data_IF_552637096675
#
_entry.id   IF_552637096675
#
_cell.length_a   1.000
_cell.length_b   1.000
_cell.length_c   1.000
_cell.angle_alpha   90.00
_cell.angle_beta   90.00
_cell.angle_gamma   90.00
#
_symmetry.space_group_name_H-M   'P 1'
#
loop_
_entity.id
_entity.type
_entity.pdbx_description
1 polymer ?
#
# COMPACT_ATOMS: atom_id res chain seq x y z
N UNK A 1 -7.15 -2.98 14.89
CA UNK A 1 -7.21 -2.98 13.55
C UNK A 1 -6.96 -4.94 12.97
N UNK A 2 -8.17 -5.27 12.62
CA UNK A 2 -7.83 -6.54 11.64
C UNK A 2 -6.87 -6.99 11.48
N UNK A 3 -6.98 -8.39 12.28
CA UNK A 3 -5.00 -8.93 12.36
C UNK A 3 -5.48 -10.35 11.83
N UNK A 4 -5.11 -10.14 9.84
CA UNK A 4 -5.41 -11.81 9.79
C UNK A 4 -4.44 -12.87 9.74
N UNK A 5 -4.60 -13.29 10.60
CA UNK A 5 -3.44 -15.01 11.08
C UNK A 5 -3.93 -16.33 9.86
N UNK A 6 -3.01 -17.09 9.63
CA UNK A 6 -2.42 -17.85 9.04
C UNK A 6 -2.51 -17.62 7.71
N UNK A 7 -2.61 -18.85 6.80
CA UNK A 7 -2.81 -18.86 5.37
C UNK A 7 -3.71 -19.70 4.55
N UNK A 8 -3.91 -18.97 3.22
CA UNK A 8 -4.87 -20.11 2.38
C UNK A 8 -3.68 -20.86 1.31
N UNK A 9 -3.97 -22.14 1.41
CA UNK A 9 -3.29 -22.68 0.62
C UNK A 9 -4.18 -22.44 -1.05
N UNK A 10 -3.09 -22.88 -1.71
CA UNK A 10 -3.14 -23.01 -3.37
C UNK A 10 -4.02 -22.07 -3.57
N UNK A 11 -3.38 -20.20 -3.35
CA UNK A 11 -3.83 -18.93 -3.85
C UNK A 11 -3.47 -18.86 -5.35
N UNK A 12 -4.50 -17.70 -6.00
CA UNK A 12 -4.16 -17.22 -7.39
C UNK A 12 -3.70 -15.90 -6.98
N UNK A 13 -2.60 -15.61 -7.74
CA UNK A 13 -2.35 -14.25 -7.29
C UNK A 13 -3.04 -13.54 -8.31
N UNK A 14 -4.08 -12.65 -8.09
CA UNK A 14 -4.72 -11.30 -8.84
C UNK A 14 -3.96 -10.41 -9.96
N UNK A 15 -4.52 -10.35 -11.08
CA UNK A 15 -4.23 -8.80 -12.22
C UNK A 15 -3.08 -9.60 -13.07
N UNK A 16 -2.15 -9.03 -12.85
CA UNK A 16 -1.08 -8.91 -14.09
C UNK A 16 -0.14 -10.35 -13.74
N UNK A 17 -0.41 -10.92 -12.53
CA UNK A 17 0.54 -12.14 -12.16
C UNK A 17 -0.68 -13.14 -12.33
N UNK A 18 -1.67 -13.18 -13.21
CA UNK A 18 -2.63 -14.55 -12.76
C UNK A 18 -2.02 -15.50 -13.75
N UNK A 19 -1.07 -15.68 -14.61
CA UNK A 19 -0.10 -16.61 -15.08
C UNK A 19 0.46 -17.40 -13.95
N UNK A 20 0.60 -16.67 -12.73
CA UNK A 20 1.24 -17.40 -11.79
C UNK A 20 0.89 -18.78 -11.16
N UNK A 21 1.71 -19.38 -10.74
CA UNK A 21 1.53 -21.07 -10.35
C UNK A 21 0.74 -20.66 -8.91
N UNK A 22 -0.22 -21.60 -8.30
CA UNK A 22 -0.72 -21.20 -6.92
C UNK A 22 0.04 -21.42 -5.90
N UNK A 23 -0.09 -20.73 -5.08
CA UNK A 23 0.87 -20.71 -3.59
C UNK A 23 -0.26 -20.69 -2.72
N UNK A 24 0.86 -20.88 -1.63
CA UNK A 24 0.54 -20.57 -0.28
C UNK A 24 0.78 -19.04 0.38
N UNK A 25 -0.45 -18.26 0.49
CA UNK A 25 -0.23 -17.00 0.88
C UNK A 25 -0.91 -16.80 2.24
N UNK A 26 -0.15 -15.59 3.15
CA UNK A 26 -0.67 -15.42 4.17
C UNK A 26 -1.97 -14.20 4.01
N UNK A 27 -2.70 -14.58 4.92
CA UNK A 27 -4.13 -14.04 4.72
C UNK A 27 -4.51 -12.89 4.91
N UNK A 28 -3.35 -11.99 5.57
CA UNK A 28 -3.41 -10.90 5.71
C UNK A 28 -3.26 -9.90 4.13
N UNK A 29 -2.62 -10.80 3.07
CA UNK A 29 -2.45 -10.67 1.60
C UNK A 29 -3.52 -11.10 0.92
N UNK A 30 -4.36 -12.09 1.26
CA UNK A 30 -5.93 -12.56 0.52
C UNK A 30 -6.53 -11.29 0.16
N UNK A 31 -7.40 -11.29 -0.85
CA UNK A 31 -8.82 -10.51 -0.79
C UNK A 31 -8.36 -9.07 -0.60
N UNK A 32 -7.62 -8.53 -0.62
CA UNK A 32 -7.11 -7.18 -0.47
C UNK A 32 -7.69 -6.12 -1.72
N UNK A 33 -7.45 -4.69 -1.40
CA UNK A 33 -8.21 -4.20 -2.48
C UNK A 33 -6.76 -4.03 -3.51
N UNK A 34 -7.82 -4.48 -5.00
CA UNK A 34 -7.21 -3.77 -6.18
C UNK A 34 -5.47 -3.60 -6.31
N UNK A 35 -5.59 -2.21 -5.53
CA UNK A 35 -4.35 -1.00 -5.13
C UNK A 35 -3.31 -1.84 -4.68
N UNK A 36 -3.85 -2.60 -3.83
CA UNK A 36 -2.81 -3.45 -2.83
C UNK A 36 -2.06 -4.26 -4.03
N UNK A 37 -2.47 -4.95 -4.63
CA UNK A 37 -1.43 -5.83 -5.29
C UNK A 37 -1.08 -4.99 -6.62
N UNK A 38 -1.54 -3.63 -7.22
CA UNK A 38 -0.99 -2.82 -8.07
C UNK A 38 0.11 -1.90 -7.43
N UNK A 39 0.25 -1.42 -6.37
CA UNK A 39 1.51 -0.77 -5.52
C UNK A 39 2.47 -1.77 -4.85
N UNK A 40 2.07 -3.45 -4.45
CA UNK A 40 2.76 -3.76 -3.79
C UNK A 40 3.08 -4.99 -4.15
N UNK A 41 4.61 -5.72 -3.74
CA UNK A 41 4.48 -6.96 -3.77
C UNK A 41 5.16 -7.51 -2.58
N UNK A 42 4.13 -8.14 -2.13
CA UNK A 42 4.70 -8.68 -0.27
C UNK A 42 5.25 -9.90 -0.53
N UNK A 43 5.91 -10.36 0.61
CA UNK A 43 6.53 -11.62 0.64
C UNK A 43 6.16 -12.95 0.13
N UNK A 44 6.84 -13.56 -0.43
CA UNK A 44 6.18 -14.84 -1.02
C UNK A 44 5.10 -14.54 -2.31
N UNK A 45 5.17 -13.21 -2.92
CA UNK A 45 4.20 -13.04 -3.80
C UNK A 45 5.14 -13.10 -5.36
N UNK A 46 4.22 -13.23 -6.27
CA UNK A 46 5.44 -13.20 -7.63
C UNK A 46 5.38 -11.63 -8.42
N UNK A 47 6.71 -11.70 -8.72
CA UNK A 47 6.84 -10.43 -9.37
C UNK A 47 5.95 -10.57 -10.74
N UNK A 48 5.27 -9.56 -11.38
CA UNK A 48 4.25 -9.59 -12.34
C UNK A 48 5.45 -9.47 -13.69
N UNK A 49 6.20 -10.30 -13.93
CA UNK A 49 7.06 -10.53 -14.81
C UNK A 49 7.02 -12.15 -15.60
N UNK A 50 6.47 -12.37 -16.45
CA UNK A 50 5.97 -13.47 -16.78
C UNK A 50 7.35 -14.30 -17.35
N UNK A 51 8.44 -13.14 -18.16
CA UNK A 51 9.64 -14.17 -18.59
C UNK A 51 10.61 -14.26 -17.43
N UNK A 52 10.27 -13.29 -16.22
CA UNK A 52 11.41 -13.87 -15.24
C UNK A 52 10.32 -14.34 -13.63
N UNK A 53 9.55 -15.13 -13.47
CA UNK A 53 8.89 -15.40 -13.02
C UNK A 53 8.95 -15.74 -11.45
N UNK A 54 10.03 -14.87 -11.04
CA UNK A 54 10.75 -15.13 -9.26
C UNK A 54 9.51 -14.31 -8.30
N UNK A 55 9.21 -15.17 -7.59
CA UNK A 55 8.97 -15.33 -5.87
C UNK A 55 9.63 -14.19 -5.44
N UNK A 56 9.04 -13.10 -4.97
CA UNK A 56 9.47 -11.97 -3.91
C UNK A 56 9.85 -12.64 -2.62
N UNK A 57 11.04 -13.11 -1.84
CA UNK A 57 11.00 -13.10 -1.12
C UNK A 57 12.02 -12.42 0.13
N UNK A 58 11.62 -12.42 1.31
CA UNK A 58 12.85 -11.53 1.77
C UNK A 58 12.96 -11.88 3.56
N UNK A 59 13.00 -13.22 3.98
CA UNK A 59 13.24 -13.52 5.67
C UNK A 59 14.56 -14.00 5.13
N UNK A 60 15.47 -14.37 6.22
CA UNK A 60 16.81 -15.40 6.18
C UNK A 60 17.12 -15.96 6.17
N UNK A 61 16.58 -16.26 4.67
CA UNK A 61 17.32 -17.50 3.85
C UNK A 61 18.15 -17.09 2.65
N UNK A 62 19.23 -18.48 2.63
CA UNK A 62 19.51 -18.05 1.34
C UNK A 62 19.07 -17.94 0.01
N UNK A 63 18.68 -18.72 -0.46
CA UNK A 63 17.75 -18.59 -1.32
C UNK A 63 16.47 -17.83 -1.10
N UNK A 64 16.33 -16.53 -0.49
CA UNK A 64 15.52 -15.62 -0.88
C UNK A 64 16.24 -14.70 -1.90
N UNK A 65 15.36 -13.92 -2.52
CA UNK A 65 15.20 -13.09 -3.51
C UNK A 65 15.80 -11.86 -3.09
N UNK A 66 15.95 -11.66 -2.07
CA UNK A 66 15.97 -10.23 -1.19
C UNK A 66 16.31 -10.75 -0.07
N UNK A 67 17.23 -11.90 0.43
CA UNK A 67 17.37 -11.95 1.92
C UNK A 67 18.03 -10.90 2.98
N UNK A 68 17.12 -10.74 4.30
CA UNK A 68 17.49 -10.21 5.05
C UNK A 68 18.75 -10.11 5.41
N UNK A 69 19.64 -8.84 5.39
CA UNK A 69 21.03 -8.67 5.82
C UNK A 69 21.03 -6.97 6.31
N UNK A 70 21.36 -7.04 7.85
CA UNK A 70 21.75 -5.88 8.40
C UNK A 70 22.75 -5.03 8.01
N UNK A 71 23.42 -5.68 7.07
CA UNK A 71 24.61 -4.84 6.43
C UNK A 71 24.38 -4.39 4.93
N UNK A 72 23.44 -5.10 4.14
CA UNK A 72 22.85 -4.84 2.82
C UNK A 72 21.98 -3.85 2.54
N UNK A 73 21.59 -3.69 1.39
CA UNK A 73 20.12 -3.16 0.83
C UNK A 73 19.46 -4.32 0.79
N UNK A 74 19.06 -5.03 1.35
CA UNK A 74 18.11 -5.51 1.68
C UNK A 74 16.61 -5.06 1.45
N UNK A 75 15.44 -5.97 1.74
CA UNK A 75 14.18 -5.22 1.48
C UNK A 75 14.39 -5.28 3.79
N UNK A 76 13.55 -3.96 4.28
CA UNK A 76 13.60 -4.21 5.48
C UNK A 76 11.97 -4.10 6.33
N UNK A 77 10.67 -4.38 5.01
CA UNK A 77 9.57 -4.05 5.61
C UNK A 77 8.77 -5.21 5.71
N UNK A 78 9.55 -6.34 4.57
CA UNK A 78 8.61 -7.57 3.99
C UNK A 78 7.67 -7.18 3.04
N UNK A 79 7.67 -5.85 2.36
CA UNK A 79 7.23 -5.78 0.97
C UNK A 79 7.56 -4.64 0.01
N UNK A 80 7.96 -5.20 -1.60
CA UNK A 80 8.04 -4.19 -2.43
C UNK A 80 7.30 -3.71 -2.80
N UNK A 81 7.52 -2.35 -3.52
CA UNK A 81 6.89 -1.30 -4.10
C UNK A 81 6.95 -2.34 -5.73
N UNK A 82 6.20 -2.07 -6.08
CA UNK A 82 6.15 -1.95 -7.67
C UNK A 82 5.32 -0.99 -8.23
N UNK A 83 4.63 -0.24 -7.92
CA UNK A 83 3.91 1.09 -8.47
C UNK A 83 5.11 2.13 -9.18
N UNK A 84 4.91 2.54 -10.02
CA UNK A 84 5.70 3.33 -11.00
C UNK A 84 7.06 2.12 -11.54
N UNK A 85 7.00 0.86 -11.39
CA UNK A 85 7.78 0.43 -12.39
C UNK A 85 7.46 -0.84 -13.11
N UNK A 86 7.96 -0.42 -14.63
CA UNK A 86 7.46 -1.63 -15.41
C UNK A 86 7.60 -2.76 -15.20
N UNK A 87 6.33 -3.49 -15.58
CA UNK A 87 6.76 -5.20 -15.08
C UNK A 87 7.66 -5.84 -15.65
N UNK A 88 7.67 -5.67 -16.99
CA UNK A 88 8.75 -6.25 -17.62
C UNK A 88 10.51 -5.98 -17.51
N UNK A 89 10.77 -4.82 -16.43
CA UNK A 89 11.48 -4.42 -16.05
C UNK A 89 12.50 -5.52 -15.61
N UNK A 90 13.88 -6.18 -16.44
CA UNK A 90 14.51 -7.02 -15.78
C UNK A 90 16.09 -6.37 -15.27
N UNK A 91 16.37 -6.83 -13.83
CA UNK A 91 17.74 -6.54 -13.44
C UNK A 91 18.80 -6.91 -13.52
N UNK A 92 18.49 -7.98 -14.61
CA UNK A 92 19.52 -9.30 -14.96
C UNK A 92 20.49 -9.06 -15.98
N UNK A 93 19.98 -7.74 -17.04
CA UNK A 93 20.73 -7.03 -17.93
C UNK A 93 22.26 -5.83 -16.75
N UNK A 94 23.39 -6.81 -16.78
CA UNK A 94 23.96 -5.13 -16.05
C UNK A 94 24.32 -4.52 -17.30
N UNK A 95 24.00 -4.34 -18.34
CA UNK A 95 23.82 -2.77 -19.28
C UNK A 95 22.43 -2.35 -19.16
N UNK A 96 21.82 -2.64 -18.82
CA UNK A 96 20.66 -1.92 -18.65
C UNK A 96 19.69 -1.16 -17.49
N UNK A 97 20.81 -1.26 -16.69
CA UNK A 97 20.52 -0.58 -15.45
C UNK A 97 20.69 1.16 -15.98
N UNK A 98 21.08 1.29 -16.68
CA UNK A 98 21.64 2.75 -17.20
C UNK A 98 20.60 3.09 -18.45
N UNK A 99 19.76 1.83 -18.87
CA UNK A 99 18.80 2.06 -20.03
C UNK A 99 17.76 3.12 -19.74
N UNK A 100 17.68 4.48 -19.53
CA UNK A 100 17.03 5.53 -19.07
C UNK A 100 15.26 5.20 -19.47
N UNK A 101 14.84 4.15 -18.83
CA UNK A 101 13.54 3.77 -18.65
C UNK A 101 12.85 5.04 -18.39
N UNK A 102 12.23 6.07 -19.85
CA UNK A 102 11.28 7.10 -19.55
C UNK A 102 10.23 6.86 -18.67
N UNK A 103 10.61 7.30 -17.11
CA UNK A 103 9.01 7.30 -16.47
C UNK A 103 8.26 8.71 -16.62
N UNK A 104 7.43 8.46 -16.82
CA UNK A 104 6.45 9.54 -16.27
C UNK A 104 5.70 9.49 -15.25
N UNK A 105 6.12 10.55 -14.36
CA UNK A 105 5.72 10.63 -13.07
C UNK A 105 4.63 11.35 -13.34
N UNK A 106 3.73 10.97 -12.78
CA UNK A 106 2.51 12.00 -12.52
C UNK A 106 2.43 12.53 -11.33
N UNK A 107 2.95 13.96 -11.67
CA UNK A 107 2.97 14.60 -10.70
C UNK A 107 1.69 15.50 -10.14
N UNK A 108 0.36 15.28 -10.96
CA UNK A 108 -0.88 15.20 -10.46
C UNK A 108 -1.90 14.88 -11.54
N UNK A 109 -2.62 13.80 -10.76
CA UNK A 109 -3.93 13.21 -12.05
C UNK A 109 -5.26 13.30 -11.37
N UNK A 110 -5.75 13.24 -12.07
CA UNK A 110 -7.66 13.15 -12.09
C UNK A 110 -7.95 12.78 -10.39
N UNK A 111 -7.77 11.19 -10.18
CA UNK A 111 -8.17 10.95 -8.75
C UNK A 111 -8.10 12.00 -7.58
N UNK A 112 -6.93 12.72 -8.02
CA UNK A 112 -6.57 14.08 -6.86
C UNK A 112 -7.64 15.21 -6.95
N UNK A 113 -8.04 15.60 -7.85
CA UNK A 113 -9.19 16.42 -8.16
C UNK A 113 -10.47 15.89 -8.09
N UNK A 114 -10.94 14.89 -8.16
CA UNK A 114 -11.92 14.43 -7.49
C UNK A 114 -12.16 13.93 -5.87
N UNK A 115 -11.01 14.00 -5.30
CA UNK A 115 -10.83 13.73 -4.07
C UNK A 115 -11.35 14.82 -3.42
N UNK A 116 -9.87 15.81 -3.65
CA UNK A 116 -10.50 17.07 -3.20
C UNK A 116 -11.58 17.65 -3.29
N UNK A 117 -11.73 17.53 -4.04
CA UNK A 117 -13.77 18.03 -4.91
C UNK A 117 -14.91 17.21 -3.61
N UNK A 118 -14.70 16.16 -3.43
CA UNK A 118 -15.14 15.03 -2.47
C UNK A 118 -15.34 15.46 -0.77
N UNK A 119 -13.76 15.96 -0.63
CA UNK A 119 -13.94 16.70 0.39
C UNK A 119 -14.46 17.96 0.52
N UNK A 120 -13.98 18.91 0.01
CA UNK A 120 -14.08 20.32 -0.26
C UNK A 120 -15.94 20.12 -0.33
N UNK A 121 -16.89 19.71 -0.83
CA UNK A 121 -17.57 19.23 -0.78
C UNK A 121 -18.54 18.68 0.78
N UNK A 122 -17.76 17.69 1.43
CA UNK A 122 -18.12 17.41 3.02
C UNK A 122 -17.99 18.64 3.67
N UNK A 123 -16.67 19.61 3.72
CA UNK A 123 -16.32 20.34 4.53
C UNK A 123 -17.01 21.67 4.51
N UNK A 124 -17.69 22.19 3.45
CA UNK A 124 -18.00 23.28 3.00
C UNK A 124 -19.41 23.81 3.88
N UNK A 125 -19.48 24.80 4.26
CA UNK A 125 -21.23 25.50 5.03
C UNK A 125 -22.05 24.76 5.14
N UNK A 126 -22.39 24.46 3.49
CA UNK A 126 -23.29 24.01 3.20
C UNK A 126 -23.19 23.23 2.41
N UNK A 127 -23.36 21.57 3.63
CA UNK A 127 -22.21 20.66 3.10
C UNK A 127 -23.46 19.95 1.85
N UNK A 128 -22.45 19.14 1.01
CA UNK A 128 -23.36 18.63 -0.33
C UNK A 128 -22.64 16.91 -0.26
N UNK A 129 -23.53 16.33 0.67
CA UNK A 129 -23.18 15.00 0.83
C UNK A 129 -23.50 14.39 -0.76
N UNK A 130 -24.19 14.62 -1.42
CA UNK A 130 -24.54 13.63 -2.24
C UNK A 130 -23.23 14.01 -3.59
N UNK A 131 -22.84 15.09 -3.72
CA UNK A 131 -21.82 15.78 -4.98
C UNK A 131 -20.47 14.78 -3.94
N UNK A 132 -20.30 14.72 -3.16
CA UNK A 132 -18.95 14.35 -2.35
C UNK A 132 -19.51 12.90 -2.54
N UNK A 133 -20.03 11.61 -1.83
CA UNK A 133 -20.27 10.70 -2.62
C UNK A 133 -19.74 10.43 -4.03
N UNK A 134 -20.42 10.93 -4.99
CA UNK A 134 -20.27 10.96 -6.07
C UNK A 134 -19.07 11.03 -6.76
N UNK A 135 -18.24 12.07 -6.26
CA UNK A 135 -16.94 11.83 -6.71
C UNK A 135 -15.97 11.09 -6.26
N UNK A 136 -16.16 10.75 -4.90
CA UNK A 136 -15.60 9.62 -3.67
C UNK A 136 -15.69 8.39 -4.75
N UNK A 137 -16.85 7.91 -4.81
CA UNK A 137 -17.27 6.80 -5.50
C UNK A 137 -16.54 6.89 -6.95
N UNK A 138 -16.49 7.73 -7.85
CA UNK A 138 -15.29 7.49 -8.90
C UNK A 138 -14.28 6.77 -8.82
N UNK A 139 -13.85 7.45 -7.71
CA UNK A 139 -12.38 7.33 -7.52
C UNK A 139 -12.46 5.34 -7.26
N UNK A 140 -13.30 4.80 -7.06
CA UNK A 140 -14.01 3.17 -6.01
C UNK A 140 -14.49 2.65 -6.95
N UNK A 141 -14.82 2.70 -7.77
CA UNK A 141 -15.04 2.73 -9.01
C UNK A 141 -14.34 2.40 -10.19
N UNK A 142 -13.82 2.90 -10.13
CA UNK A 142 -12.23 2.57 -11.50
C UNK A 142 -11.42 1.76 -11.24
N UNK A 143 -11.71 1.20 -9.61
CA UNK A 143 -10.84 -0.26 -9.46
C UNK A 143 -12.01 -1.54 -8.96
N UNK A 144 -13.13 -1.26 -9.72
CA UNK A 144 -14.26 -2.20 -9.31
C UNK A 144 -14.24 -2.64 -7.57
N UNK A 145 -14.54 -1.00 -6.61
CA UNK A 145 -15.20 -1.41 -5.74
C UNK A 145 -16.56 -0.49 -5.71
N UNK A 146 -17.53 -1.46 -4.66
CA UNK A 146 -18.17 -0.85 -4.25
C UNK A 146 -18.90 0.64 -4.37
N UNK A 147 -19.66 1.20 -4.63
CA UNK A 147 -19.93 2.35 -4.01
C UNK A 147 -19.53 2.64 -2.37
N UNK A 148 -19.39 3.45 -1.32
CA UNK A 148 -19.42 3.73 0.02
C UNK A 148 -20.08 3.65 0.01
N UNK A 149 -21.43 4.20 0.06
CA UNK A 149 -22.80 3.88 0.94
C UNK A 149 -23.30 2.26 0.93
N UNK A 150 -22.46 1.82 -0.04
CA UNK A 150 -22.91 -0.15 0.30
C UNK A 150 -21.89 -1.10 0.85
N UNK A 151 -20.95 -0.01 1.45
CA UNK A 151 -19.82 -0.77 2.15
C UNK A 151 -19.96 -0.02 3.60
N UNK A 152 -20.42 1.15 3.90
CA UNK A 152 -20.87 1.48 5.11
C UNK A 152 -22.21 2.36 5.05
N UNK A 153 -23.21 1.97 4.92
CA UNK A 153 -24.69 2.09 5.13
C UNK A 153 -24.84 3.40 5.89
N UNK A 154 -23.89 3.26 7.10
CA UNK A 154 -24.27 4.28 7.66
C UNK A 154 -23.57 5.79 7.59
N UNK A 155 -22.76 6.10 6.48
CA UNK A 155 -22.19 7.03 6.27
C UNK A 155 -23.08 8.20 5.92
N UNK A 156 -24.53 8.00 5.13
CA UNK A 156 -25.71 8.85 5.06
C UNK A 156 -25.88 9.44 6.35
N UNK A 157 -25.68 11.18 5.88
CA UNK A 157 -25.66 12.21 6.83
C UNK A 157 -24.93 12.28 7.95
N UNK A 158 -23.78 11.31 7.87
CA UNK A 158 -22.57 11.46 9.04
C UNK A 158 -21.17 11.98 8.26
N UNK A 159 -21.12 13.25 8.45
CA UNK A 159 -20.00 14.22 8.33
C UNK A 159 -18.74 13.49 8.27
N UNK A 160 -18.39 12.97 9.53
CA UNK A 160 -17.55 12.49 10.54
C UNK A 160 -17.15 11.36 9.74
N UNK A 161 -17.77 10.33 9.35
CA UNK A 161 -17.77 8.86 8.34
C UNK A 161 -17.46 9.37 7.24
N UNK A 162 -17.82 10.38 6.58
CA UNK A 162 -17.31 10.21 5.52
C UNK A 162 -16.26 11.48 5.03
N UNK A 163 -15.89 11.69 6.25
CA UNK A 163 -14.61 12.74 6.44
C UNK A 163 -13.32 11.61 6.11
N UNK A 164 -13.84 10.23 7.48
CA UNK A 164 -12.64 9.63 7.43
C UNK A 164 -12.44 8.50 6.29
N UNK A 165 -13.98 8.30 5.70
CA UNK A 165 -13.78 7.40 4.38
C UNK A 165 -13.41 8.10 3.53
N UNK A 166 -13.04 9.75 3.10
CA UNK A 166 -12.43 10.35 2.04
C UNK A 166 -10.86 10.13 2.87
N UNK A 167 -10.45 10.52 3.48
CA UNK A 167 -9.17 10.68 4.00
C UNK A 167 -8.40 9.11 3.88
N UNK A 168 -8.87 7.75 4.45
CA UNK A 168 -8.63 6.60 4.27
C UNK A 168 -8.79 6.28 2.30
N UNK A 169 -9.49 7.09 1.62
CA UNK A 169 -9.85 6.25 -0.17
C UNK A 169 -8.02 7.45 -0.46
N UNK A 170 -8.32 8.76 -0.13
CA UNK A 170 -6.43 9.46 -0.26
C UNK A 170 -5.42 8.22 0.45
N UNK A 171 -5.80 7.85 1.39
CA UNK A 171 -4.19 6.97 1.77
C UNK A 171 -4.00 5.86 0.87
N UNK A 172 -5.42 5.25 0.60
CA UNK A 172 -4.93 4.27 -0.60
C UNK A 172 -4.40 4.29 -1.82
N UNK A 173 -5.23 5.52 -2.16
CA UNK A 173 -5.05 5.67 -3.82
C UNK A 173 -3.82 6.44 -3.88
N UNK A 174 -3.19 6.98 -3.07
CA UNK A 174 -1.92 7.75 -3.15
C UNK A 174 -1.09 7.59 -2.71
N UNK A 175 -0.99 6.22 -2.51
CA UNK A 175 0.05 5.36 -1.95
C UNK A 175 1.78 4.98 -2.27
N UNK A 176 2.50 5.62 -2.31
CA UNK A 176 3.95 5.68 -3.18
C UNK A 176 4.07 7.31 -3.64
N UNK A 177 2.81 7.99 -3.66
CA UNK A 177 2.59 9.08 -4.33
C UNK A 177 3.55 10.36 -3.61
N UNK A 178 4.05 9.86 -2.35
CA UNK A 178 4.39 11.37 -1.17
C UNK A 178 3.30 12.04 -0.96
N UNK A 179 2.08 11.76 -0.78
CA UNK A 179 1.15 12.80 -0.89
C UNK A 179 0.86 12.51 0.90
N UNK A 180 0.77 11.68 1.54
CA UNK A 180 0.48 11.27 2.81
C UNK A 180 0.80 11.97 4.13
N UNK A 181 2.23 12.46 3.40
CA UNK A 181 3.08 13.56 5.24
C UNK A 181 2.40 14.65 4.63
N UNK A 182 1.52 15.47 3.59
CA UNK A 182 1.02 16.87 3.19
C UNK A 182 -0.58 16.75 3.89
N UNK A 183 -1.16 15.09 3.39
CA UNK A 183 -2.06 15.35 4.23
C UNK A 183 -2.37 14.92 5.54
N UNK A 184 -2.00 14.05 5.99
CA UNK A 184 -2.05 14.04 7.47
C UNK A 184 -1.44 15.37 8.44
N UNK A 185 -0.56 15.64 7.84
CA UNK A 185 -0.10 17.17 8.43
C UNK A 185 -1.39 18.52 8.24
N UNK A 186 -2.02 18.63 7.06
CA UNK A 186 -3.01 19.54 6.87
C UNK A 186 -4.19 19.33 7.32
N UNK A 187 -4.56 17.91 7.72
CA UNK A 187 -5.92 17.67 8.42
C UNK A 187 -5.34 17.70 9.80
N UNK A 188 -3.77 17.56 10.83
CA UNK A 188 -3.40 17.51 11.62
C UNK A 188 -4.00 16.43 12.82
N UNK A 189 -3.41 15.52 12.13
CA UNK A 189 -3.59 13.97 12.47
C UNK A 189 -1.97 12.79 12.10
N UNK A 190 -1.28 14.12 12.06
CA UNK A 190 0.36 13.71 11.53
C UNK A 190 0.62 12.63 13.73
N UNK A 191 0.39 13.39 14.12
CA UNK A 191 0.88 13.09 15.50
C UNK A 191 0.02 11.18 16.15
N UNK A 192 -0.72 11.34 15.69
CA UNK A 192 -1.61 10.07 15.38
C UNK A 192 -1.26 8.51 14.62
N UNK A 193 -0.96 9.48 13.32
CA UNK A 193 -0.43 8.67 12.11
C UNK A 193 0.81 7.99 12.23
N UNK A 194 1.30 8.55 12.68
CA UNK A 194 3.26 8.60 12.98
C UNK A 194 3.58 8.67 14.48
N UNK A 195 2.99 7.37 15.06
CA UNK A 195 2.99 6.94 16.82
C UNK A 195 4.58 6.33 16.70
N UNK A 196 5.55 6.55 15.66
CA UNK A 196 7.26 6.04 16.22
C UNK A 196 7.74 4.93 15.96
N UNK A 197 6.76 3.86 15.67
CA UNK A 197 7.19 2.53 16.01
C UNK A 197 6.53 1.70 14.12
N UNK A 198 6.79 1.43 13.23
CA UNK A 198 6.27 0.86 12.18
C UNK A 198 5.92 -0.67 12.41
N UNK A 199 5.61 -1.34 12.35
CA UNK A 199 5.49 -3.11 12.73
C UNK A 199 6.56 -3.33 10.85
N UNK A 200 7.06 -4.51 11.02
CA UNK A 200 7.64 -4.90 9.78
C UNK A 200 7.12 -6.28 9.78
N UNK A 201 7.12 -7.21 9.02
CA UNK A 201 7.36 -8.56 9.06
C UNK A 201 8.66 -9.29 10.08
N UNK A 202 8.76 -10.57 10.37
CA UNK A 202 10.19 -11.11 10.81
C UNK A 202 11.09 -11.50 10.06
N UNK A 203 11.30 -10.40 9.42
CA UNK A 203 12.76 -10.40 8.59
C UNK A 203 13.90 -11.84 8.81
N UNK A 204 14.49 -11.56 10.01
CA UNK A 204 15.05 -12.64 10.62
C UNK A 204 14.68 -13.94 10.55
N UNK A 205 13.52 -14.58 10.66
CA UNK A 205 13.02 -15.81 10.60
C UNK A 205 13.81 -16.25 9.16
N UNK A 206 13.24 -17.50 9.69
CA UNK A 206 14.92 -18.72 8.73
C UNK A 206 13.58 -19.69 7.34
N UNK A 207 12.30 -19.09 8.02
CA UNK A 207 11.09 -19.81 6.35
C UNK A 207 10.22 -18.55 6.38
N UNK A 208 9.28 -19.22 5.19
CA UNK A 208 8.00 -18.13 5.04
C UNK A 208 7.03 -17.83 6.14
N UNK A 209 6.62 -19.16 7.01
CA UNK A 209 5.77 -18.92 7.55
C UNK A 209 6.26 -18.50 9.05
N UNK A 210 7.17 -18.57 9.56
CA UNK A 210 7.59 -17.78 10.79
C UNK A 210 7.76 -16.03 10.13
N UNK A 211 8.03 -15.94 9.05
CA UNK A 211 8.50 -14.27 8.34
C UNK A 211 7.10 -13.73 8.83
N UNK A 212 5.87 -14.08 8.52
CA UNK A 212 4.84 -13.44 9.25
C UNK A 212 4.29 -13.63 10.45
N UNK A 213 5.37 -14.17 11.35
CA UNK A 213 4.78 -13.96 13.07
C UNK A 213 5.38 -12.34 13.35
N UNK A 214 4.61 -11.53 14.04
CA UNK A 214 4.76 -10.93 14.60
C UNK A 214 5.87 -10.64 16.17
N UNK A 215 7.19 -10.27 16.05
CA UNK A 215 7.70 -10.36 16.79
C UNK A 215 7.93 -8.91 17.29
N UNK A 216 8.01 -8.88 18.59
CA UNK A 216 8.02 -7.17 19.58
C UNK A 216 9.18 -6.73 19.46
N UNK A 217 9.36 -5.63 18.48
CA UNK A 217 10.06 -4.71 18.62
C UNK A 217 11.60 -5.16 17.73
N UNK A 218 12.09 -6.36 17.46
CA UNK A 218 13.53 -6.80 17.02
C UNK A 218 13.52 -6.13 15.77
N UNK A 219 12.94 -5.50 14.84
CA UNK A 219 13.48 -5.03 13.44
C UNK A 219 12.58 -3.58 13.10
N UNK A 220 13.31 -3.10 14.35
CA UNK A 220 12.92 -0.92 13.79
C UNK A 220 13.49 -0.82 12.76
N UNK A 221 13.75 -0.22 11.85
CA UNK A 221 14.17 0.68 10.62
C UNK A 221 14.34 1.74 11.28
N UNK A 222 13.02 2.82 11.87
CA UNK A 222 13.51 3.99 12.35
C UNK A 222 12.32 4.02 13.39
N UNK A 223 12.95 5.08 14.47
CA UNK A 223 11.53 5.68 15.29
C UNK A 223 11.78 6.89 15.27
N UNK A 224 10.72 7.50 14.53
CA UNK A 224 10.02 8.75 13.90
C UNK A 224 9.16 8.60 15.00
N UNK A 225 9.07 9.97 15.63
CA UNK A 225 7.77 10.18 16.79
C UNK A 225 7.36 11.98 16.09
N UNK A 226 6.47 11.70 15.62
CA UNK A 226 6.17 12.95 14.79
C UNK A 226 5.40 14.12 16.56
N UNK A 227 6.36 15.16 16.17
CA UNK A 227 6.13 15.77 17.24
C UNK A 227 5.23 17.36 16.96
N UNK A 228 4.64 18.38 17.79
CA UNK A 228 3.62 19.45 17.38
C UNK A 228 4.52 20.46 16.63
N UNK A 229 5.66 20.66 16.71
CA UNK A 229 6.59 21.18 16.43
C UNK A 229 6.90 21.38 14.91
N UNK A 230 6.57 19.73 14.48
CA UNK A 230 6.66 19.34 12.99
C UNK A 230 5.79 19.53 11.87
N UNK A 231 4.75 20.20 12.82
CA UNK A 231 3.71 20.86 11.19
C UNK A 231 3.99 21.90 11.04
N UNK A 232 3.92 22.10 9.99
CA UNK A 232 4.78 23.41 8.74
C UNK A 232 3.52 24.13 8.71
N UNK A 233 3.53 25.12 9.37
CA UNK A 233 2.22 26.49 9.50
C UNK A 233 3.10 27.54 8.05
#
# INVERSE_FOLDING_TARGET
GYQATGFTENYKQPADADWAPAFKAHNSCVGRDPRFYACLVPNGFYWPNKTFPNRFTCYDNAECTSRYSATSDANRLGYTWRRLLKPDYSLNDEYDMYKAIKYVYPAFRLAEVYLNYAEACNEKPQRDETTALLYLNKVRNRVGLKDIEEAYPEIKGNKELLRWCIQKERMVEFGLEAKRHYDACRWMIAKDEYPGTPWTLHLTATNYEDSYQRVNNELRISTYVFQDKDYLY
#
